data_IF_715962157665
#
_entry.id   IF_715962157665
#
_cell.length_a   1.000
_cell.length_b   1.000
_cell.length_c   1.000
_cell.angle_alpha   90.00
_cell.angle_beta   90.00
_cell.angle_gamma   90.00
#
_symmetry.space_group_name_H-M   'P 1'
#
loop_
_entity.id
_entity.type
_entity.pdbx_description
1 polymer ?
#
# COMPACT_ATOMS: atom_id res chain seq x y z
N UNK A 1 -49.89 32.11 19.21
CA UNK A 1 -50.15 31.21 19.65
C UNK A 1 -51.73 30.82 20.13
N UNK A 2 -52.12 31.58 20.68
CA UNK A 2 -53.45 31.85 21.22
C UNK A 2 -54.54 31.98 19.13
N UNK A 3 -54.26 32.59 18.58
CA UNK A 3 -55.00 32.23 17.28
C UNK A 3 -55.01 30.72 16.70
N UNK A 4 -53.28 30.65 16.81
CA UNK A 4 -53.82 28.64 16.35
C UNK A 4 -53.95 27.74 17.35
N UNK A 5 -54.22 28.11 18.28
CA UNK A 5 -54.71 26.74 19.34
C UNK A 5 -56.58 26.67 18.59
N UNK A 6 -57.14 27.92 18.86
CA UNK A 6 -58.72 28.24 18.76
C UNK A 6 -59.03 27.72 16.94
N UNK A 7 -58.53 27.83 16.19
CA UNK A 7 -57.90 27.06 14.84
C UNK A 7 -58.16 25.46 14.77
N UNK A 8 -57.18 25.37 15.66
CA UNK A 8 -57.35 23.85 16.02
C UNK A 8 -57.89 23.25 17.10
N UNK A 9 -59.00 23.92 17.59
CA UNK A 9 -60.09 23.74 18.07
C UNK A 9 -60.77 23.45 17.39
N UNK A 10 -61.27 24.58 16.85
CA UNK A 10 -62.64 24.61 15.62
C UNK A 10 -62.62 23.30 14.69
N UNK A 11 -60.91 23.22 14.41
CA UNK A 11 -61.46 21.55 13.63
C UNK A 11 -61.46 20.79 13.98
N UNK A 12 -60.80 20.56 14.94
CA UNK A 12 -61.16 19.04 16.06
C UNK A 12 -62.78 19.45 16.41
N UNK A 13 -63.72 20.42 16.26
CA UNK A 13 -65.13 20.21 16.73
C UNK A 13 -66.07 20.07 15.12
N UNK A 14 -65.13 20.33 14.31
CA UNK A 14 -65.70 20.10 13.09
C UNK A 14 -65.83 18.57 12.16
N UNK A 15 -63.95 18.42 12.79
CA UNK A 15 -64.34 17.00 11.52
C UNK A 15 -63.98 15.65 12.99
N UNK A 16 -64.04 16.13 14.04
CA UNK A 16 -63.77 15.38 15.42
C UNK A 16 -62.29 14.65 15.28
N UNK A 17 -62.14 14.21 16.53
CA UNK A 17 -60.36 14.59 17.19
C UNK A 17 -59.90 13.22 16.63
N UNK A 18 -60.63 12.30 15.84
CA UNK A 18 -59.86 11.23 15.28
C UNK A 18 -59.24 11.35 13.89
N UNK A 19 -59.85 12.07 12.93
CA UNK A 19 -59.57 12.55 11.52
C UNK A 19 -58.82 13.62 11.65
N UNK A 20 -58.49 14.59 12.60
CA UNK A 20 -57.51 15.89 13.09
C UNK A 20 -56.24 15.14 13.49
N UNK A 21 -56.47 13.95 14.24
CA UNK A 21 -54.92 13.11 14.60
C UNK A 21 -54.49 12.16 13.40
N UNK A 22 -55.52 11.55 12.94
CA UNK A 22 -55.18 10.98 11.88
C UNK A 22 -54.55 11.84 10.34
N UNK A 23 -55.13 13.03 10.13
CA UNK A 23 -54.77 14.07 9.55
C UNK A 23 -53.09 14.71 9.96
N UNK A 24 -52.92 15.37 11.17
CA UNK A 24 -51.99 15.71 11.65
C UNK A 24 -50.94 14.22 11.44
N UNK A 25 -51.13 13.19 12.01
CA UNK A 25 -50.14 12.03 11.76
C UNK A 25 -49.80 11.90 10.40
N UNK A 26 -50.54 11.92 9.36
CA UNK A 26 -50.24 12.30 7.98
C UNK A 26 -49.62 13.04 7.64
N UNK A 27 -49.37 14.69 8.37
CA UNK A 27 -48.22 15.85 7.81
C UNK A 27 -47.23 15.67 9.15
N UNK A 28 -46.89 14.71 10.15
CA UNK A 28 -45.88 14.84 11.10
C UNK A 28 -45.14 13.56 11.07
N UNK A 29 -46.21 12.47 10.34
CA UNK A 29 -45.01 11.13 9.93
C UNK A 29 -44.05 11.96 9.19
N UNK A 30 -42.72 11.81 9.76
CA UNK A 30 -41.58 12.45 8.67
C UNK A 30 -41.48 12.26 7.60
N UNK A 31 -42.25 12.93 6.30
CA UNK A 31 -42.08 12.74 4.94
C UNK A 31 -40.84 13.08 4.67
N UNK A 32 -39.93 11.79 4.91
CA UNK A 32 -38.71 12.39 3.92
C UNK A 32 -38.62 13.03 2.59
N UNK A 33 -38.59 14.27 2.30
CA UNK A 33 -38.18 14.87 1.56
C UNK A 33 -37.84 14.04 0.28
N UNK A 34 -38.37 14.30 -1.20
CA UNK A 34 -38.09 13.47 -2.31
C UNK A 34 -36.81 13.33 -2.72
N UNK A 35 -35.85 14.48 -2.26
CA UNK A 35 -34.44 14.65 -2.13
C UNK A 35 -33.48 13.63 -1.40
N UNK A 36 -34.03 12.72 -0.53
CA UNK A 36 -33.30 12.70 0.28
C UNK A 36 -33.71 10.69 -0.01
N UNK A 37 -34.83 10.61 -0.38
CA UNK A 37 -35.28 9.17 -0.75
C UNK A 37 -33.90 8.47 -1.69
N UNK A 38 -33.31 9.20 -2.49
CA UNK A 38 -32.29 8.72 -3.69
C UNK A 38 -31.14 8.36 -2.52
N UNK A 39 -30.82 8.64 -1.37
CA UNK A 39 -29.78 8.53 -0.57
C UNK A 39 -29.82 7.38 0.11
N UNK A 40 -31.25 7.28 0.92
CA UNK A 40 -31.45 6.33 1.82
C UNK A 40 -32.47 5.33 1.76
N UNK A 41 -32.63 4.79 -0.06
CA UNK A 41 -32.99 3.44 -0.61
C UNK A 41 -32.54 2.47 0.50
N UNK A 42 -33.25 1.68 0.85
CA UNK A 42 -32.41 0.40 1.02
C UNK A 42 -31.64 -0.23 0.40
N UNK A 43 -32.10 -0.63 -0.93
CA UNK A 43 -30.64 -0.84 -1.56
C UNK A 43 -29.38 -0.10 -2.12
N UNK A 44 -29.43 1.62 -1.78
CA UNK A 44 -28.57 2.43 -1.82
C UNK A 44 -27.81 2.16 -0.51
N UNK A 45 -28.46 2.07 0.58
CA UNK A 45 -27.38 1.57 1.76
C UNK A 45 -26.93 0.46 2.09
N UNK A 46 -27.18 -0.43 1.42
CA UNK A 46 -26.63 -2.00 0.97
C UNK A 46 -25.81 -2.14 0.08
N UNK A 47 -25.51 -1.31 -1.10
CA UNK A 47 -24.95 -0.88 -1.75
C UNK A 47 -23.60 -0.32 -0.91
N UNK A 48 -23.92 0.56 -0.30
CA UNK A 48 -22.79 1.42 0.12
C UNK A 48 -21.91 0.43 1.16
N UNK A 49 -22.65 -0.58 2.09
CA UNK A 49 -22.31 -1.90 3.09
C UNK A 49 -21.28 -2.14 2.20
N UNK A 50 -21.62 -2.92 0.88
CA UNK A 50 -20.95 -3.18 0.16
C UNK A 50 -19.68 -2.82 -0.86
N UNK A 51 -20.10 -1.49 -1.17
CA UNK A 51 -18.24 -0.43 -0.89
C UNK A 51 -17.41 -0.58 -0.32
N UNK A 52 -18.18 -0.52 1.09
CA UNK A 52 -17.33 -0.33 2.47
C UNK A 52 -16.09 -1.54 2.42
N UNK A 53 -17.30 -2.95 2.42
CA UNK A 53 -16.52 -4.50 2.59
C UNK A 53 -15.37 -4.36 1.83
N UNK A 54 -15.74 -3.72 -0.01
CA UNK A 54 -14.88 -4.08 -1.06
C UNK A 54 -13.18 -3.12 -0.29
N UNK A 55 -13.71 -1.86 -0.47
CA UNK A 55 -13.02 -0.82 -0.36
C UNK A 55 -11.80 -1.32 1.14
N UNK A 56 -12.33 -1.58 1.94
CA UNK A 56 -11.48 -2.60 3.00
C UNK A 56 -10.73 -3.71 2.61
N UNK A 57 -11.45 -4.98 2.03
CA UNK A 57 -10.28 -5.70 1.52
C UNK A 57 -9.55 -5.19 0.14
N UNK A 58 -9.54 -4.28 -0.45
CA UNK A 58 -8.65 -3.80 -1.43
C UNK A 58 -7.32 -3.26 -0.32
N UNK A 59 -7.84 -2.23 0.52
CA UNK A 59 -6.70 -1.72 1.22
C UNK A 59 -5.94 -2.89 1.60
N UNK A 60 -6.15 -3.88 2.55
CA UNK A 60 -6.12 -5.11 2.99
C UNK A 60 -5.18 -6.01 1.99
N UNK A 61 -5.24 -5.88 0.74
CA UNK A 61 -4.72 -6.81 -0.72
C UNK A 61 -3.31 -6.39 -0.71
N UNK A 62 -3.98 -4.94 -0.95
CA UNK A 62 -2.97 -3.85 -1.47
C UNK A 62 -1.58 -3.49 -0.41
N UNK A 63 -2.12 -3.39 0.73
CA UNK A 63 -1.46 -3.39 2.14
C UNK A 63 -0.71 -4.76 2.45
N UNK A 64 -0.87 -6.20 2.22
CA UNK A 64 -0.15 -7.51 1.87
C UNK A 64 1.07 -7.01 0.77
N UNK A 65 0.49 -6.78 -0.05
CA UNK A 65 1.47 -6.47 -1.65
C UNK A 65 2.71 -5.60 -1.36
N UNK A 66 2.31 -4.76 -0.45
CA UNK A 66 3.45 -3.67 -0.22
C UNK A 66 3.96 -4.29 0.95
N UNK A 67 3.66 -4.76 2.03
CA UNK A 67 4.68 -5.92 2.77
C UNK A 67 5.28 -6.76 2.63
N UNK A 68 4.97 -7.59 1.65
CA UNK A 68 5.59 -8.48 0.57
C UNK A 68 6.88 -8.09 0.40
N UNK A 69 7.08 -7.56 -0.69
CA UNK A 69 7.99 -6.39 -1.28
C UNK A 69 9.38 -6.16 -0.26
N UNK A 70 8.70 -5.53 0.71
CA UNK A 70 9.01 -5.13 2.01
C UNK A 70 10.00 -6.19 2.07
N UNK A 71 9.60 -7.33 2.70
CA UNK A 71 10.13 -8.49 2.80
C UNK A 71 11.01 -9.46 1.83
N UNK A 72 10.63 -9.10 0.75
CA UNK A 72 12.16 -9.66 -0.14
C UNK A 72 12.94 -8.60 -0.41
N UNK A 73 12.79 -7.24 -0.34
CA UNK A 73 14.13 -6.28 0.06
C UNK A 73 14.68 -6.42 0.65
N UNK A 74 14.34 -6.84 2.10
CA UNK A 74 15.01 -7.21 2.97
C UNK A 74 16.05 -8.21 2.59
N UNK A 75 15.39 -9.67 2.60
CA UNK A 75 16.18 -10.46 1.96
C UNK A 75 17.64 -10.48 1.14
N UNK A 76 17.13 -9.94 -0.34
CA UNK A 76 18.41 -9.19 -0.96
C UNK A 76 18.97 -8.71 -0.52
N UNK A 77 18.83 -7.47 0.37
CA UNK A 77 19.56 -6.64 1.10
C UNK A 77 20.75 -7.31 2.05
N UNK A 78 20.41 -8.85 2.67
CA UNK A 78 21.29 -9.41 3.27
C UNK A 78 22.14 -10.11 2.19
N UNK A 79 21.55 -10.35 1.02
CA UNK A 79 22.07 -11.39 0.26
C UNK A 79 23.62 -10.49 -0.51
N UNK A 80 22.87 -9.19 -0.79
CA UNK A 80 23.84 -8.26 -1.40
C UNK A 80 25.24 -7.75 0.09
N UNK A 81 24.90 -7.41 1.26
CA UNK A 81 26.14 -7.47 2.15
C UNK A 81 26.83 -8.93 2.60
N UNK A 82 25.99 -10.20 1.83
CA UNK A 82 27.16 -11.27 2.12
C UNK A 82 27.96 -11.48 1.08
N UNK A 83 27.48 -11.02 -0.22
CA UNK A 83 28.33 -10.92 -1.34
C UNK A 83 29.37 -10.04 -1.41
N UNK A 84 29.03 -8.84 -1.24
CA UNK A 84 30.16 -7.84 -0.65
C UNK A 84 31.29 -8.41 0.03
N UNK A 85 30.67 -9.19 1.45
CA UNK A 85 32.15 -9.37 1.89
C UNK A 85 32.40 -10.39 1.71
N UNK A 86 32.06 -11.47 0.75
CA UNK A 86 32.57 -12.31 -0.25
C UNK A 86 33.59 -12.23 -1.03
N UNK A 87 33.12 -10.87 -1.68
CA UNK A 87 34.28 -10.46 -2.49
C UNK A 87 35.44 -10.12 -1.80
N UNK A 88 35.12 -9.07 -1.25
CA UNK A 88 36.00 -8.58 0.08
C UNK A 88 37.42 -9.81 0.05
N UNK A 89 36.78 -11.17 0.74
CA UNK A 89 37.39 -11.87 1.27
C UNK A 89 38.06 -12.44 0.11
N UNK A 90 37.35 -12.74 -1.23
CA UNK A 90 38.26 -13.21 -2.16
C UNK A 90 39.34 -12.32 -2.79
N UNK A 91 39.27 -11.14 -2.48
CA UNK A 91 40.15 -10.08 -3.29
C UNK A 91 41.77 -10.24 -2.03
N UNK A 92 40.93 -10.55 -1.03
CA UNK A 92 42.48 -11.06 0.14
C UNK A 92 42.79 -11.83 -0.17
N UNK A 93 42.09 -13.30 -0.34
CA UNK A 93 42.64 -14.64 -0.68
C UNK A 93 43.62 -14.32 -2.18
N UNK A 94 43.05 -13.33 -3.11
CA UNK A 94 43.84 -13.51 -4.19
C UNK A 94 45.26 -12.46 -3.80
N UNK A 95 45.02 -11.19 -3.07
CA UNK A 95 46.30 -10.72 -3.18
C UNK A 95 47.53 -11.70 -1.54
N UNK A 96 46.92 -12.46 -1.05
CA UNK A 96 47.83 -13.07 -0.27
C UNK A 96 48.40 -14.44 -0.92
N UNK A 97 47.97 -14.81 -1.98
CA UNK A 97 47.99 -15.99 -3.13
C UNK A 97 49.30 -15.53 -4.11
N UNK A 98 49.36 -13.94 -4.20
CA UNK A 98 50.27 -13.17 -4.68
C UNK A 98 51.99 -13.93 -3.82
N UNK A 99 53.12 -14.51 -4.74
CA UNK A 99 54.19 -14.35 -4.43
C UNK A 99 54.98 -13.59 -4.45
N UNK A 100 56.25 -13.41 -3.60
CA UNK A 100 57.71 -12.58 -4.09
C UNK A 100 56.85 -10.57 -4.27
N UNK A 101 57.92 -10.13 -4.10
CA UNK A 101 57.96 -8.50 -3.84
C UNK A 101 58.40 -7.53 -5.17
N UNK A 102 57.67 -6.54 -5.19
CA UNK A 102 58.18 -5.78 -6.58
C UNK A 102 57.97 -6.14 -7.74
N UNK A 103 59.14 -6.15 -8.73
CA UNK A 103 58.73 -6.34 -10.39
C UNK A 103 58.51 -7.93 -10.63
N UNK A 104 59.18 -8.97 -9.53
CA UNK A 104 59.40 -10.33 -9.67
C UNK A 104 58.10 -11.13 -8.91
N UNK A 105 57.16 -9.93 -8.78
CA UNK A 105 55.63 -10.64 -8.55
C UNK A 105 54.75 -11.64 -9.55
N UNK A 106 54.43 -13.06 -9.28
CA UNK A 106 54.00 -14.13 -9.32
C UNK A 106 52.64 -14.40 -8.87
N UNK A 107 51.88 -15.63 -9.54
CA UNK A 107 50.96 -16.39 -9.17
C UNK A 107 50.90 -17.48 -10.15
N UNK A 108 50.76 -18.76 -9.12
CA UNK A 108 50.69 -20.00 -10.35
C UNK A 108 49.21 -20.29 -10.24
N UNK A 109 48.67 -20.04 -11.67
CA UNK A 109 47.55 -20.57 -11.58
C UNK A 109 47.56 -21.72 -12.82
N UNK A 110 46.81 -22.95 -12.61
CA UNK A 110 46.78 -23.92 -13.26
C UNK A 110 48.11 -24.69 -13.69
N UNK A 111 49.36 -24.85 -12.39
CA UNK A 111 50.50 -24.92 -13.00
C UNK A 111 51.26 -24.51 -13.79
N UNK A 112 50.92 -22.96 -14.14
CA UNK A 112 51.50 -21.84 -14.94
C UNK A 112 51.81 -20.63 -14.20
N UNK A 113 52.99 -20.11 -14.57
CA UNK A 113 53.45 -19.09 -13.35
C UNK A 113 53.39 -17.69 -14.11
N UNK A 114 52.11 -16.89 -13.63
CA UNK A 114 51.71 -16.21 -14.87
C UNK A 114 52.52 -14.71 -13.89
N UNK A 115 53.19 -13.96 -14.37
CA UNK A 115 53.85 -12.71 -13.39
C UNK A 115 53.22 -11.50 -13.78
N UNK A 116 52.58 -11.08 -12.32
CA UNK A 116 51.98 -9.49 -11.95
C UNK A 116 52.71 -8.76 -11.60
N UNK A 117 53.76 -8.10 -12.89
CA UNK A 117 54.86 -7.42 -13.07
C UNK A 117 54.64 -5.75 -12.83
N UNK A 118 53.14 -5.48 -12.76
CA UNK A 118 52.75 -4.17 -12.91
C UNK A 118 50.80 -3.77 -11.89
N UNK A 119 50.71 -2.84 -11.27
CA UNK A 119 49.56 -2.82 -10.38
C UNK A 119 48.27 -2.99 -11.61
N UNK A 120 48.10 -2.92 -12.69
CA UNK A 120 47.44 -2.91 -13.56
C UNK A 120 47.03 -4.84 -13.66
N UNK A 121 47.60 -5.57 -13.91
CA UNK A 121 47.95 -7.22 -13.99
C UNK A 121 47.68 -7.33 -12.31
N UNK A 122 47.70 -7.08 -11.01
CA UNK A 122 47.36 -7.40 -10.32
C UNK A 122 46.07 -7.26 -9.79
N UNK A 123 45.47 -5.95 -10.47
CA UNK A 123 44.04 -5.56 -10.10
C UNK A 123 43.23 -6.42 -10.91
N UNK A 124 43.74 -6.86 -12.38
CA UNK A 124 43.11 -7.65 -13.29
C UNK A 124 42.98 -9.09 -12.52
N UNK A 125 44.09 -9.95 -11.78
CA UNK A 125 44.04 -10.60 -11.39
C UNK A 125 43.11 -10.88 -10.44
N UNK A 126 42.74 -10.27 -8.82
CA UNK A 126 41.55 -9.89 -8.38
C UNK A 126 40.57 -9.95 -8.57
N UNK A 127 40.24 -8.89 -10.03
CA UNK A 127 39.37 -8.85 -10.33
C UNK A 127 38.53 -9.93 -11.25
N UNK A 128 39.47 -10.89 -11.80
CA UNK A 128 38.76 -12.12 -11.99
C UNK A 128 38.73 -13.14 -11.27
N UNK A 129 39.70 -13.23 -10.32
CA UNK A 129 39.29 -14.20 -9.28
C UNK A 129 37.85 -14.08 -8.26
N UNK A 130 37.85 -12.83 -8.22
CA UNK A 130 36.25 -12.38 -7.47
C UNK A 130 34.91 -12.33 -8.95
N UNK A 131 35.01 -12.44 -9.56
CA UNK A 131 34.77 -12.43 -10.89
C UNK A 131 32.88 -13.19 -10.75
N UNK A 132 33.11 -14.33 -10.52
CA UNK A 132 31.28 -15.21 -9.95
C UNK A 132 30.82 -14.00 -8.97
N UNK A 133 31.32 -13.91 -7.86
CA UNK A 133 30.70 -13.27 -6.75
C UNK A 133 30.58 -11.88 -7.04
N UNK A 134 30.89 -11.06 -8.25
CA UNK A 134 30.42 -9.67 -8.53
C UNK A 134 29.63 -9.62 -9.96
N UNK A 135 29.18 -11.14 -10.39
CA UNK A 135 28.11 -11.08 -11.74
C UNK A 135 27.11 -11.33 -10.53
N UNK A 136 27.18 -12.09 -9.66
CA UNK A 136 26.21 -12.29 -8.58
C UNK A 136 25.43 -11.22 -7.68
N UNK A 137 26.68 -10.51 -7.51
CA UNK A 137 25.99 -9.08 -6.85
C UNK A 137 25.43 -8.39 -7.87
N UNK A 138 26.14 -8.18 -8.92
CA UNK A 138 25.04 -7.14 -10.28
C UNK A 138 23.66 -8.04 -10.45
N UNK A 139 23.54 -9.21 -10.70
CA UNK A 139 22.28 -9.22 -10.45
C UNK A 139 21.22 -9.36 -9.46
N UNK A 140 21.79 -9.29 -8.42
CA UNK A 140 20.90 -8.96 -7.08
C UNK A 140 20.62 -7.75 -6.93
N UNK A 141 22.00 -6.69 -7.42
CA UNK A 141 21.37 -5.27 -7.35
C UNK A 141 20.68 -4.99 -8.20
N UNK A 142 20.26 -5.71 -9.43
CA UNK A 142 19.31 -5.39 -10.53
C UNK A 142 17.88 -5.50 -10.39
N UNK A 143 17.97 -7.16 -9.20
CA UNK A 143 17.16 -7.35 -8.68
C UNK A 143 15.90 -5.99 -7.80
N UNK A 144 17.27 -6.01 -7.06
CA UNK A 144 16.86 -4.83 -5.72
C UNK A 144 16.19 -3.60 -6.06
N UNK A 145 16.80 -3.18 -7.94
CA UNK A 145 16.28 -1.87 -8.66
C UNK A 145 15.05 -2.24 -8.89
N UNK A 146 14.43 -3.23 -9.43
CA UNK A 146 13.72 -4.11 -9.64
C UNK A 146 12.58 -3.63 -8.79
N UNK A 147 12.69 -4.21 -7.61
CA UNK A 147 11.58 -4.27 -6.36
C UNK A 147 11.52 -3.28 -6.33
N UNK A 148 12.52 -1.96 -5.92
CA UNK A 148 12.13 -0.54 -5.56
C UNK A 148 11.33 0.37 -6.48
N UNK A 149 11.46 -0.09 -7.68
CA UNK A 149 10.42 0.45 -8.91
C UNK A 149 9.16 0.00 -8.53
N UNK A 150 9.14 -1.46 -8.18
CA UNK A 150 7.73 -2.06 -7.97
C UNK A 150 7.00 -1.60 -6.58
N UNK A 151 8.03 -1.20 -5.30
CA UNK A 151 7.45 -0.72 -3.73
C UNK A 151 7.02 0.13 -4.36
N UNK A 152 7.68 1.18 -5.02
CA UNK A 152 6.79 2.84 -5.15
C UNK A 152 5.54 2.64 -6.15
N UNK A 153 5.43 1.76 -7.02
CA UNK A 153 3.94 1.62 -7.64
C UNK A 153 3.38 0.73 -6.24
N UNK A 154 3.47 -0.35 -5.76
CA UNK A 154 2.80 -0.94 -4.67
C UNK A 154 2.67 0.58 -4.06
N UNK A 155 2.80 1.35 -3.29
CA UNK A 155 3.14 2.01 -2.31
C UNK A 155 1.88 3.20 -3.02
N UNK A 156 2.01 3.66 -4.49
CA UNK A 156 1.11 4.37 -5.00
C UNK A 156 -0.29 3.89 -5.21
N UNK A 157 -0.75 2.63 -5.36
CA UNK A 157 -1.90 2.11 -5.15
C UNK A 157 -2.49 2.01 -4.04
N UNK A 158 -1.55 1.48 -2.97
CA UNK A 158 -1.71 1.49 -1.77
C UNK A 158 -2.98 2.71 -0.88
N UNK A 159 -1.86 4.03 -1.31
CA UNK A 159 -2.30 5.27 -0.88
C UNK A 159 -3.48 5.77 -1.45
N UNK A 160 -3.79 5.31 -2.90
CA UNK A 160 -4.94 5.60 -3.79
C UNK A 160 -6.24 4.50 -2.99
N UNK A 161 -5.95 3.49 -3.09
CA UNK A 161 -6.94 2.72 -2.20
C UNK A 161 -7.53 3.26 -1.05
N UNK A 162 -6.95 3.78 -0.15
CA UNK A 162 -7.01 4.24 1.33
C UNK A 162 -7.73 5.36 1.07
N UNK A 163 -7.47 6.58 0.48
CA UNK A 163 -8.17 7.79 -0.21
C UNK A 163 -9.62 7.30 -0.74
N UNK A 164 -9.79 6.15 -1.62
CA UNK A 164 -10.61 5.73 -1.98
C UNK A 164 -11.56 5.06 -0.66
N UNK A 165 -10.59 4.48 0.15
CA UNK A 165 -11.63 3.96 1.56
C UNK A 165 -12.25 5.28 1.96
N UNK A 166 -11.60 6.25 2.05
CA UNK A 166 -11.52 7.21 3.19
C UNK A 166 -13.06 8.03 2.37
N UNK A 167 -13.11 7.72 0.74
CA UNK A 167 -14.64 8.71 0.26
C UNK A 167 -15.52 7.69 0.32
N UNK A 168 -14.86 6.62 0.59
CA UNK A 168 -16.80 5.71 1.03
C UNK A 168 -17.04 5.80 2.47
N UNK A 169 -15.72 6.01 3.15
CA UNK A 169 -16.75 6.29 4.53
C UNK A 169 -16.86 7.29 4.73
N UNK A 170 -16.57 8.48 3.69
CA UNK A 170 -17.27 10.05 3.95
C UNK A 170 -18.65 10.14 3.53
N UNK A 171 -19.29 9.27 2.65
CA UNK A 171 -20.59 9.21 2.08
C UNK A 171 -21.37 8.12 2.96
N UNK A 172 -20.72 6.85 3.62
CA UNK A 172 -21.22 6.22 4.63
C UNK A 172 -21.78 7.22 5.90
N UNK A 173 -21.18 7.97 6.30
CA UNK A 173 -20.84 9.16 7.66
C UNK A 173 -22.56 10.15 6.97
N UNK A 174 -22.56 10.65 5.62
CA UNK A 174 -23.12 11.25 5.65
C UNK A 174 -24.23 10.44 5.60
N UNK A 175 -24.59 9.78 4.80
CA UNK A 175 -25.77 8.73 4.87
C UNK A 175 -26.56 8.22 6.12
N UNK A 176 -25.38 8.01 6.98
CA UNK A 176 -25.87 7.89 8.68
C UNK A 176 -26.12 9.22 9.18
N UNK A 177 -25.64 10.24 9.30
CA UNK A 177 -26.53 11.27 9.77
C UNK A 177 -27.65 11.63 8.70
N UNK A 178 -27.83 11.41 7.89
CA UNK A 178 -29.33 11.83 7.13
C UNK A 178 -30.48 11.01 7.72
N UNK A 179 -29.96 9.79 8.14
CA UNK A 179 -31.01 9.16 8.79
C UNK A 179 -31.12 9.23 10.08
N UNK A 180 -29.98 9.52 10.70
CA UNK A 180 -30.71 10.06 12.45
C UNK A 180 -30.89 11.83 12.17
N UNK A 181 -31.24 12.29 11.20
CA UNK A 181 -31.46 13.84 11.42
C UNK A 181 -32.95 13.49 10.95
N UNK A 182 -33.75 12.19 10.05
CA UNK A 182 -35.12 11.75 9.92
C UNK A 182 -35.92 11.12 10.65
N UNK A 183 -34.91 10.36 12.01
CA UNK A 183 -35.22 9.14 12.42
C UNK A 183 -35.77 10.20 13.92
#
# INVERSE_FOLDING_TARGET
>A
MTELNNQIRSLQEEHGKEKLLAAATKILGKKVPTDYVRVLNPLELQASLQQIDAAVQDVLEKGKAREEAYGEKIKLLKQKTKLDTQVKLKEAEAFMAIQHEGKSQYVIIDNQKVILGNDKMRDAYRRQYSKSEREELSTVEAELNAIDIGLSAAKDAWETAKESADLVKAKAYVQANLLKFLA
#
